data_IF_530628313478
#
_entry.id   IF_530628313478
#
_cell.length_a   1.000
_cell.length_b   1.000
_cell.length_c   1.000
_cell.angle_alpha   90.00
_cell.angle_beta   90.00
_cell.angle_gamma   90.00
#
_symmetry.space_group_name_H-M   'P 1'
#
loop_
_entity.id
_entity.type
_entity.pdbx_description
1 polymer ?
#
# COMPACT_ATOMS: atom_id res chain seq x y z
N UNK A 1 15.84 2.69 32.28
CA UNK A 1 15.25 4.19 31.47
C UNK A 1 13.88 3.26 32.08
N UNK A 2 12.80 3.55 32.61
CA UNK A 2 11.53 3.42 32.87
C UNK A 2 10.77 4.20 31.84
N UNK A 3 9.70 3.76 31.41
CA UNK A 3 8.48 4.77 30.26
C UNK A 3 7.56 4.28 31.30
N UNK A 4 7.23 5.87 31.40
CA UNK A 4 5.76 6.03 32.20
C UNK A 4 5.07 5.44 30.77
N UNK A 5 3.87 4.36 31.49
CA UNK A 5 2.86 3.88 30.79
C UNK A 5 1.64 5.16 30.32
N UNK A 6 1.07 5.71 31.39
CA UNK A 6 0.33 6.58 31.21
C UNK A 6 0.43 7.80 30.64
N UNK A 7 2.22 8.09 29.82
CA UNK A 7 2.40 9.12 28.81
C UNK A 7 3.00 8.67 27.62
N UNK A 8 2.58 7.26 27.53
CA UNK A 8 2.31 6.41 25.91
C UNK A 8 1.52 7.20 25.35
N UNK A 9 1.97 8.30 24.04
CA UNK A 9 1.17 8.17 22.95
C UNK A 9 0.18 7.38 22.29
N UNK A 10 -1.32 7.27 22.54
CA UNK A 10 -1.87 6.35 22.10
C UNK A 10 -2.23 6.97 20.45
N UNK A 11 -2.38 5.70 19.71
CA UNK A 11 -3.05 6.00 18.46
C UNK A 11 -5.01 5.82 18.42
N UNK A 12 -5.46 6.56 17.57
CA UNK A 12 -6.86 6.39 17.65
C UNK A 12 -7.05 5.12 16.80
N UNK A 13 -7.83 4.28 17.39
CA UNK A 13 -8.90 3.35 17.00
C UNK A 13 -10.20 3.28 16.18
N UNK A 14 -11.04 4.71 16.40
CA UNK A 14 -12.60 5.26 15.78
C UNK A 14 -12.03 6.31 15.50
N UNK A 15 -12.60 6.97 14.62
CA UNK A 15 -12.65 8.37 13.65
C UNK A 15 -12.64 9.08 14.74
N UNK A 16 -13.28 9.44 15.90
CA UNK A 16 -13.35 10.23 16.47
C UNK A 16 -13.41 9.95 18.13
N UNK A 17 -11.98 9.15 18.20
CA UNK A 17 -11.58 9.16 19.50
C UNK A 17 -10.56 10.24 20.13
N UNK A 18 -10.83 10.41 21.13
CA UNK A 18 -9.79 12.06 21.89
C UNK A 18 -8.94 11.06 22.56
N UNK A 19 -7.99 12.43 22.75
CA UNK A 19 -6.59 11.63 23.67
C UNK A 19 -5.85 10.87 22.59
N UNK A 20 -6.13 10.44 21.51
CA UNK A 20 -5.04 9.60 20.52
C UNK A 20 -4.42 10.46 19.79
N UNK A 21 -3.49 9.99 18.56
CA UNK A 21 -2.85 10.18 17.29
C UNK A 21 -3.68 9.78 16.76
N UNK A 22 -4.19 10.67 15.04
CA UNK A 22 -4.28 9.96 13.87
C UNK A 22 -4.09 8.91 13.51
N UNK A 23 -4.31 8.04 13.04
CA UNK A 23 -3.75 6.92 12.42
C UNK A 23 -2.69 6.93 11.43
N UNK A 24 -1.42 6.66 11.28
CA UNK A 24 -0.41 6.17 10.56
C UNK A 24 -0.89 6.38 8.91
N UNK A 25 -0.85 7.72 8.23
CA UNK A 25 -0.70 7.80 6.81
C UNK A 25 -2.39 7.52 6.40
N UNK A 26 -3.12 8.37 7.28
CA UNK A 26 -4.74 7.91 7.64
C UNK A 26 -5.20 6.75 7.23
N UNK A 27 -4.62 5.78 7.52
CA UNK A 27 -5.62 4.28 7.67
C UNK A 27 -4.88 3.47 6.32
N UNK A 28 -4.30 4.15 5.52
CA UNK A 28 -4.14 3.38 4.10
C UNK A 28 -3.35 2.14 4.34
N UNK A 29 -4.45 1.28 3.69
CA UNK A 29 -3.86 -0.01 3.43
C UNK A 29 -3.27 -0.10 2.30
N UNK A 30 -1.81 -1.27 3.05
CA UNK A 30 -0.68 -1.61 1.84
C UNK A 30 -2.18 -2.26 0.09
N UNK A 31 -1.30 -2.09 -0.69
CA UNK A 31 -2.51 -2.87 -1.70
C UNK A 31 -1.91 -4.65 -1.51
N UNK A 32 -3.25 -5.08 -1.94
CA UNK A 32 -3.07 -6.32 -1.96
C UNK A 32 -2.56 -6.91 -3.49
N UNK A 33 -1.33 -7.71 -3.95
CA UNK A 33 -1.02 -8.21 -5.03
C UNK A 33 -1.12 -9.49 -5.07
N UNK A 34 -1.86 -9.94 -6.66
CA UNK A 34 -1.19 -11.10 -6.94
C UNK A 34 -1.20 -11.26 -8.58
N UNK A 35 0.11 -12.43 -8.36
CA UNK A 35 0.73 -12.49 -9.61
C UNK A 35 0.12 -13.82 -10.74
N UNK A 36 -0.09 -13.44 -11.75
CA UNK A 36 -0.74 -14.04 -13.10
C UNK A 36 0.35 -13.77 -13.84
N UNK A 37 0.36 -14.37 -14.84
CA UNK A 37 1.40 -15.44 -15.75
C UNK A 37 1.82 -13.91 -16.44
N UNK A 38 2.95 -13.06 -16.07
CA UNK A 38 3.45 -12.24 -17.27
C UNK A 38 2.62 -10.63 -16.41
N UNK A 39 1.41 -10.91 -15.39
CA UNK A 39 1.20 -9.81 -15.07
C UNK A 39 0.55 -10.08 -13.46
N UNK A 40 0.94 -8.08 -12.82
CA UNK A 40 -0.06 -8.39 -11.30
C UNK A 40 -0.91 -7.57 -11.13
N UNK A 41 -2.05 -8.14 -10.71
CA UNK A 41 -3.21 -7.49 -10.58
C UNK A 41 -2.77 -7.25 -8.80
N UNK A 42 -3.53 -5.63 -9.08
CA UNK A 42 -3.28 -4.93 -7.55
C UNK A 42 -4.88 -4.66 -7.37
N UNK A 43 -4.94 -4.78 -5.95
CA UNK A 43 -6.38 -4.83 -4.89
C UNK A 43 -6.01 -3.44 -4.16
N UNK A 44 -6.96 -2.39 -4.44
CA UNK A 44 -6.76 -1.26 -3.53
C UNK A 44 -7.89 -1.53 -2.62
N UNK A 45 -8.21 -1.42 -1.55
CA UNK A 45 -8.95 -0.75 -0.36
C UNK A 45 -8.77 0.17 0.31
N UNK A 46 -9.26 1.92 0.18
CA UNK A 46 -9.51 2.63 0.82
C UNK A 46 -10.29 3.49 0.67
N UNK A 47 -10.88 4.74 1.06
CA UNK A 47 -11.62 5.58 1.08
C UNK A 47 -12.95 5.56 -0.86
N UNK A 48 -14.03 5.62 -0.44
CA UNK A 48 -15.05 5.78 -1.58
C UNK A 48 -14.86 6.87 -2.40
N UNK A 49 -15.04 6.27 -3.74
CA UNK A 49 -15.02 7.80 -4.84
C UNK A 49 -13.63 8.36 -4.75
N UNK A 50 -12.61 7.67 -4.62
CA UNK A 50 -11.22 8.67 -4.48
C UNK A 50 -10.02 7.80 -5.35
N UNK A 51 -9.42 8.55 -5.63
CA UNK A 51 -8.14 8.22 -6.93
C UNK A 51 -7.29 7.73 -6.15
N UNK A 52 -6.46 7.30 -6.17
CA UNK A 52 -4.88 6.26 -5.99
C UNK A 52 -3.98 6.36 -6.82
N UNK A 53 -2.84 6.64 -6.80
CA UNK A 53 -1.58 6.28 -7.22
C UNK A 53 -1.14 4.88 -6.65
N UNK A 54 -0.55 4.11 -7.29
CA UNK A 54 -0.18 3.21 -7.61
C UNK A 54 1.50 2.80 -7.88
N UNK A 55 2.15 2.66 -7.17
CA UNK A 55 3.77 2.86 -7.50
C UNK A 55 4.50 1.17 -7.04
N UNK A 56 4.84 0.44 -8.21
CA UNK A 56 5.48 -0.37 -8.15
C UNK A 56 6.68 -0.68 -8.64
N UNK A 57 7.25 -1.54 -7.71
CA UNK A 57 8.88 -1.61 -7.58
C UNK A 57 9.17 -3.06 -7.58
N UNK A 58 10.38 -3.85 -7.74
CA UNK A 58 11.02 -4.89 -8.55
C UNK A 58 11.76 -4.89 -7.57
N UNK A 59 12.06 -5.84 -6.93
CA UNK A 59 13.12 -6.74 -6.05
C UNK A 59 14.24 -8.14 -7.29
N UNK A 60 15.48 -7.71 -6.89
CA UNK A 60 16.32 -9.19 -7.08
C UNK A 60 16.12 -10.42 -6.45
N UNK A 61 15.79 -10.45 -5.43
CA UNK A 61 15.59 -11.94 -4.41
C UNK A 61 13.92 -11.84 -4.08
N UNK A 62 13.57 -13.11 -4.52
CA UNK A 62 12.34 -13.46 -4.40
C UNK A 62 11.54 -13.37 -3.00
N UNK A 63 12.19 -13.17 -1.97
CA UNK A 63 11.90 -13.23 -0.40
C UNK A 63 11.96 -11.66 -0.38
N UNK A 64 12.61 -10.89 -0.94
CA UNK A 64 12.56 -9.25 -0.78
C UNK A 64 11.33 -8.70 -0.78
N UNK A 65 11.13 -8.22 0.35
CA UNK A 65 9.88 -7.10 0.45
C UNK A 65 9.77 -5.59 0.36
N UNK A 66 11.12 -5.51 0.04
CA UNK A 66 11.27 -4.14 0.03
C UNK A 66 11.33 -3.16 -1.27
N UNK A 67 11.88 -1.63 -1.89
CA UNK A 67 11.19 -1.43 -2.70
C UNK A 67 12.49 -0.82 -3.80
N UNK A 68 13.53 -2.17 -3.96
CA UNK A 68 14.59 -1.81 -4.93
C UNK A 68 14.85 -1.34 -5.82
N UNK A 69 13.81 -1.27 -6.95
CA UNK A 69 13.92 -1.11 -8.06
C UNK A 69 12.67 -0.33 -8.22
N UNK A 70 12.69 1.01 -8.71
CA UNK A 70 11.18 1.42 -9.47
C UNK A 70 10.84 1.10 -10.68
N UNK A 71 9.67 0.50 -11.02
CA UNK A 71 9.20 0.02 -12.54
C UNK A 71 8.24 0.78 -13.07
N UNK A 72 7.48 1.90 -12.02
CA UNK A 72 6.56 2.97 -12.60
C UNK A 72 5.43 2.94 -11.61
N UNK A 73 4.12 3.75 -12.53
CA UNK A 73 3.06 3.95 -11.71
C UNK A 73 1.77 3.56 -12.13
N UNK A 74 0.47 3.35 -11.86
CA UNK A 74 -1.20 3.26 -12.37
C UNK A 74 -1.88 4.26 -11.42
N UNK A 75 -3.20 5.14 -12.19
CA UNK A 75 -3.66 5.44 -11.16
C UNK A 75 -5.26 5.00 -11.24
N UNK A 76 -5.57 4.35 -9.95
CA UNK A 76 -6.94 3.37 -9.76
C UNK A 76 -7.78 4.23 -9.37
N UNK A 77 -8.96 4.25 -9.61
CA UNK A 77 -10.17 4.92 -8.43
C UNK A 77 -11.01 3.65 -8.12
N UNK A 78 -11.21 4.02 -6.86
CA UNK A 78 -12.25 3.44 -5.90
C UNK A 78 -13.57 3.32 -6.30
N UNK A 79 -14.30 2.68 -5.78
CA UNK A 79 -15.89 2.39 -6.31
C UNK A 79 -16.53 2.77 -4.50
N UNK A 80 -17.62 2.84 -5.21
CA UNK A 80 -18.70 3.11 -3.81
C UNK A 80 -18.44 2.28 -2.48
N UNK A 81 -17.56 1.32 -2.91
CA UNK A 81 -17.34 0.60 -1.24
C UNK A 81 -15.76 0.72 -0.67
N UNK A 82 -15.32 1.25 -1.70
CA UNK A 82 -13.59 2.12 -1.58
C UNK A 82 -12.80 1.14 -1.76
N UNK A 83 -13.50 0.43 -3.03
CA UNK A 83 -12.26 -0.80 -3.94
C UNK A 83 -12.27 -0.72 -5.34
N UNK A 84 -10.57 -1.15 -5.41
CA UNK A 84 -10.43 -0.73 -6.70
C UNK A 84 -9.42 -1.90 -7.25
N UNK A 85 -9.33 -2.40 -8.34
CA UNK A 85 -8.68 -3.44 -9.01
C UNK A 85 -8.24 -2.63 -10.31
N UNK A 86 -7.15 -3.10 -10.69
CA UNK A 86 -6.59 -2.84 -11.89
C UNK A 86 -5.34 -4.31 -12.22
N UNK A 87 -4.64 -4.14 -13.48
CA UNK A 87 -4.07 -5.49 -14.02
C UNK A 87 -2.75 -4.38 -14.82
N UNK A 88 -1.38 -4.30 -13.88
CA UNK A 88 -0.35 -3.98 -14.13
C UNK A 88 0.83 -5.15 -15.08
N UNK A 89 1.39 -4.57 -15.54
CA UNK A 89 2.20 -5.52 -16.56
C UNK A 89 3.66 -5.12 -16.74
N UNK A 90 5.14 -5.86 -16.08
CA UNK A 90 6.03 -5.16 -15.41
C UNK A 90 6.60 -5.46 -17.09
N UNK A 91 7.47 -4.32 -17.22
CA UNK A 91 8.15 -4.26 -18.73
C UNK A 91 9.74 -5.09 -18.43
N UNK A 92 10.25 -5.29 -16.74
CA UNK A 92 11.54 -6.06 -16.47
C UNK A 92 11.27 -7.25 -15.51
N UNK A 93 12.05 -8.03 -16.03
CA UNK A 93 11.99 -9.66 -14.97
C UNK A 93 12.67 -8.90 -13.69
N UNK A 94 12.07 -9.02 -12.54
CA UNK A 94 12.17 -9.52 -11.67
C UNK A 94 11.43 -10.36 -10.79
N UNK A 95 12.09 -10.67 -9.52
CA UNK A 95 12.10 -12.37 -9.01
C UNK A 95 10.92 -11.80 -7.93
N UNK A 96 10.62 -10.55 -7.27
CA UNK A 96 9.32 -10.03 -6.64
C UNK A 96 8.94 -8.74 -7.03
N UNK A 97 7.54 -8.65 -6.69
CA UNK A 97 7.17 -6.92 -6.82
C UNK A 97 6.67 -6.42 -5.28
N UNK A 98 7.07 -5.07 -5.53
CA UNK A 98 6.32 -4.55 -4.12
C UNK A 98 5.46 -3.37 -4.53
N UNK A 99 4.76 -2.84 -4.07
CA UNK A 99 3.98 -1.98 -4.05
C UNK A 99 3.34 -1.16 -2.57
N UNK A 100 3.24 0.40 -3.35
CA UNK A 100 2.22 0.84 -2.21
C UNK A 100 1.21 1.83 -2.45
N UNK A 101 0.56 2.30 -2.23
CA UNK A 101 -0.54 3.23 -2.73
C UNK A 101 -0.24 4.45 -1.63
N UNK A 102 -0.46 5.93 -2.79
CA UNK A 102 -0.59 7.11 -2.12
C UNK A 102 -1.85 7.91 -2.87
N UNK A 103 -2.54 8.49 -1.88
CA UNK A 103 -4.01 9.25 -1.71
C UNK A 103 -3.62 10.71 -2.56
N UNK A 104 -4.29 11.24 -2.90
CA UNK A 104 -4.38 12.64 -3.36
C UNK A 104 -3.96 13.71 -2.25
N UNK A 105 -3.54 13.18 -1.00
CA UNK A 105 -3.20 14.59 -0.23
C UNK A 105 -1.44 13.53 0.29
N UNK A 106 -1.28 12.66 -0.48
CA UNK A 106 0.62 12.45 -0.33
C UNK A 106 0.29 11.12 1.20
N UNK A 107 -0.53 10.67 1.30
CA UNK A 107 -0.79 10.09 2.90
C UNK A 107 -0.32 8.19 1.60
N UNK A 108 0.66 7.96 1.96
CA UNK A 108 1.30 6.69 1.37
C UNK A 108 1.25 5.34 2.41
N UNK A 109 0.64 3.93 1.98
CA UNK A 109 0.75 2.94 2.55
C UNK A 109 1.33 2.10 2.46
N UNK A 110 1.73 1.43 3.81
CA UNK A 110 2.79 0.29 3.80
C UNK A 110 3.36 -0.31 2.28
N UNK A 111 3.83 -1.26 1.99
CA UNK A 111 4.51 -2.24 0.97
C UNK A 111 3.62 -3.24 0.63
N UNK A 112 2.56 -3.62 -0.26
CA UNK A 112 2.23 -4.67 -0.55
C UNK A 112 3.43 -5.36 -1.27
N UNK A 113 3.29 -7.01 -1.41
CA UNK A 113 4.20 -7.85 -1.88
C UNK A 113 3.35 -9.29 -2.43
N UNK A 114 4.11 -9.25 -3.63
CA UNK A 114 3.96 -11.05 -4.49
C UNK A 114 5.30 -11.00 -5.42
N UNK A 115 5.16 -12.71 -4.93
CA UNK A 115 6.51 -13.34 -5.83
C UNK A 115 6.09 -13.41 -6.99
N UNK A 116 6.93 -13.03 -8.07
CA UNK A 116 6.65 -13.25 -9.59
C UNK A 116 7.67 -14.59 -9.84
N UNK A 117 7.04 -15.48 -10.57
CA UNK A 117 7.59 -16.85 -11.24
C UNK A 117 8.13 -16.62 -12.68
#
# INVERSE_FOLDING_TARGET
>A
MVVDPSKQQKTCTQPNQQDCNAQPNQGIKAPKLTANQGSVTVEVNGLPNQRYQVEFFGNQNAASKEAEQYLGTITVATDTEGKAKANWKPTVKVASITANVTDRFGATSELGFVQVK
#
